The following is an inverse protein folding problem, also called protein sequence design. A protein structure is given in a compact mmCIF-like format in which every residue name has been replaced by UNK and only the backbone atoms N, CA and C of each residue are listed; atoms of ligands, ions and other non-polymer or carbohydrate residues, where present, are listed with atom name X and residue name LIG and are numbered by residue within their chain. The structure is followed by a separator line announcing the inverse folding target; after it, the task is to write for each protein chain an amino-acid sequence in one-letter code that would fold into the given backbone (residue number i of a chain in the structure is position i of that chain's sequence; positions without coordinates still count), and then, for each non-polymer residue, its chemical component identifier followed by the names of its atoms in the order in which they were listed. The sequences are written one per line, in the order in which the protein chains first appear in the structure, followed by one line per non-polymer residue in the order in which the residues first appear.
data_IF_248147203202
#
_entry.id   IF_248147203202
#
_cell.length_a   1.000
_cell.length_b   1.000
_cell.length_c   1.000
_cell.angle_alpha   90.00
_cell.angle_beta   90.00
_cell.angle_gamma   90.00
#
_symmetry.space_group_name_H-M   'P 1'
#
loop_
_entity.id
_entity.type
_entity.pdbx_description
1 polymer ?
#
# COMPACT_ATOMS: atom_id res chain seq x y z
N UNK A 1 -20.04 -2.78 13.02
CA UNK A 1 -18.83 -1.85 12.77
C UNK A 1 -18.06 -2.63 11.28
N UNK A 2 -18.05 -2.84 10.52
CA UNK A 2 -17.37 -3.36 9.23
C UNK A 2 -15.79 -3.02 9.53
N UNK A 3 -14.80 -4.11 10.15
CA UNK A 3 -13.61 -4.16 10.23
C UNK A 3 -13.22 -4.04 9.01
N UNK A 4 -11.87 -3.21 9.02
CA UNK A 4 -10.95 -2.87 7.52
C UNK A 4 -10.29 -4.13 7.15
N UNK A 5 -10.42 -4.26 6.33
CA UNK A 5 -10.56 -4.89 5.29
C UNK A 5 -8.73 -5.53 5.43
N UNK A 6 -7.65 -4.72 6.08
CA UNK A 6 -6.52 -5.42 6.31
C UNK A 6 -6.25 -6.24 7.69
N UNK A 7 -7.07 -6.27 8.74
CA UNK A 7 -7.68 -6.68 9.53
C UNK A 7 -8.12 -8.05 9.34
N UNK A 8 -8.86 -8.52 8.28
CA UNK A 8 -9.31 -9.61 8.12
C UNK A 8 -8.40 -10.52 6.85
N UNK A 9 -7.14 -9.54 6.22
CA UNK A 9 -6.23 -10.25 5.55
C UNK A 9 -5.03 -10.23 6.52
N UNK A 10 -5.12 -9.92 7.68
CA UNK A 10 -4.19 -10.43 8.89
C UNK A 10 -4.52 -11.76 9.44
N UNK A 11 -6.17 -12.07 9.82
CA UNK A 11 -6.60 -12.99 10.51
C UNK A 11 -6.54 -13.75 9.52
N UNK A 12 -6.60 -13.79 8.61
CA UNK A 12 -7.14 -14.88 7.20
C UNK A 12 -5.37 -15.70 7.46
N UNK A 13 -4.00 -14.56 7.25
CA UNK A 13 -2.80 -14.97 7.65
C UNK A 13 -2.78 -15.54 8.25
N UNK A 14 -3.14 -15.71 9.27
CA UNK A 14 -2.72 -16.66 11.12
C UNK A 14 -3.40 -17.62 10.87
N UNK A 15 -4.77 -17.63 10.10
CA UNK A 15 -5.53 -18.97 10.32
C UNK A 15 -4.85 -19.98 9.47
N UNK A 16 -4.38 -19.27 7.87
CA UNK A 16 -3.57 -20.37 7.09
C UNK A 16 -2.39 -20.81 7.63
N UNK A 17 -1.73 -20.27 8.69
CA UNK A 17 -0.30 -20.62 9.66
C UNK A 17 -0.61 -21.34 10.46
N UNK A 18 -1.55 -21.15 11.13
CA UNK A 18 -2.21 -22.26 12.21
C UNK A 18 -2.47 -23.61 11.37
N UNK A 19 -2.77 -23.49 10.43
CA UNK A 19 -3.27 -25.29 9.59
C UNK A 19 -2.23 -25.40 8.92
N UNK A 20 -1.11 -25.17 9.06
CA UNK A 20 0.20 -25.28 8.62
C UNK A 20 0.22 -25.02 7.16
N UNK A 21 -0.79 -24.22 6.77
CA UNK A 21 -0.37 -23.83 5.46
C UNK A 21 0.67 -22.39 5.49
N UNK A 22 1.85 -22.79 5.20
CA UNK A 22 3.02 -21.67 5.12
C UNK A 22 3.94 -22.24 4.52
N UNK A 23 4.43 -21.10 3.12
CA UNK A 23 3.97 -20.30 2.45
C UNK A 23 3.00 -20.36 1.81
N UNK A 24 1.77 -19.52 2.71
CA UNK A 24 0.73 -19.30 1.83
C UNK A 24 0.73 -18.57 0.64
N UNK A 25 -0.62 -18.73 -0.45
CA UNK A 25 -0.47 -17.86 -1.55
C UNK A 25 -1.35 -16.82 -1.25
N UNK A 26 -1.05 -15.96 -2.38
CA UNK A 26 -2.16 -14.92 -2.45
C UNK A 26 -3.73 -15.21 -2.83
N UNK A 27 -3.88 -16.36 -3.35
CA UNK A 27 -4.96 -16.88 -3.38
C UNK A 27 -5.91 -17.78 -2.31
N UNK A 28 -5.06 -18.47 -1.89
CA UNK A 28 -5.47 -19.03 0.11
C UNK A 28 -5.74 -17.56 0.41
N UNK A 29 -5.36 -16.50 0.67
CA UNK A 29 -5.47 -15.01 1.30
C UNK A 29 -6.98 -14.63 0.74
N UNK A 30 -7.22 -14.49 -0.09
CA UNK A 30 -8.07 -13.90 -1.00
C UNK A 30 -9.33 -15.12 -1.33
N UNK A 31 -9.19 -16.05 -1.25
CA UNK A 31 -10.15 -17.33 -1.07
C UNK A 31 -10.53 -17.37 0.66
N UNK A 32 -10.12 -16.81 1.96
CA UNK A 32 -10.36 -16.94 2.69
C UNK A 32 -10.83 -15.67 3.63
N UNK A 33 -10.75 -14.39 3.01
CA UNK A 33 -11.15 -13.04 2.87
C UNK A 33 -12.58 -13.52 2.02
N UNK A 34 -13.12 -14.20 1.30
CA UNK A 34 -14.09 -14.05 0.86
C UNK A 34 -15.00 -15.20 0.89
N UNK A 35 -14.25 -16.03 1.80
CA UNK A 35 -15.44 -17.10 3.05
C UNK A 35 -16.01 -15.98 3.61
N UNK A 36 -15.46 -15.23 4.03
CA UNK A 36 -16.17 -14.51 5.54
C UNK A 36 -16.74 -13.11 5.27
N UNK A 37 -16.65 -12.60 3.86
CA UNK A 37 -17.00 -11.71 3.58
C UNK A 37 -17.28 -11.53 1.71
N UNK A 38 -18.18 -12.18 0.91
CA UNK A 38 -17.84 -12.36 -0.48
C UNK A 38 -18.00 -11.35 -1.34
N UNK A 39 -18.41 -10.06 -0.98
CA UNK A 39 -18.22 -8.91 -1.61
C UNK A 39 -16.75 -8.31 -1.79
N UNK A 40 -16.07 -8.42 -1.39
CA UNK A 40 -14.57 -8.42 -1.32
C UNK A 40 -13.91 -8.58 -2.60
N UNK A 41 -13.89 -8.03 -3.24
CA UNK A 41 -12.95 -8.36 -4.74
C UNK A 41 -11.83 -8.56 -4.86
N UNK A 42 -10.84 -9.35 -5.33
CA UNK A 42 -9.45 -9.79 -5.13
C UNK A 42 -8.78 -8.22 -5.58
N UNK A 43 -9.41 -7.30 -6.44
CA UNK A 43 -9.00 -5.95 -7.09
C UNK A 43 -9.13 -5.13 -5.47
N UNK A 44 -9.54 -5.26 -4.85
CA UNK A 44 -9.65 -4.73 -3.14
C UNK A 44 -8.62 -5.06 -2.14
N UNK A 45 -8.32 -6.63 -2.43
CA UNK A 45 -7.43 -7.25 -1.52
C UNK A 45 -5.71 -7.25 -1.64
N UNK A 46 -5.54 -7.42 -3.20
CA UNK A 46 -4.25 -7.12 -3.55
C UNK A 46 -3.56 -6.46 -3.18
N UNK A 47 -4.18 -4.86 -3.50
CA UNK A 47 -3.14 -3.74 -2.56
C UNK A 47 -2.97 -3.68 -1.20
N UNK A 48 -4.28 -4.44 -0.59
CA UNK A 48 -4.14 -4.45 0.88
C UNK A 48 -2.74 -5.15 1.23
N UNK A 49 -2.97 -6.64 0.69
CA UNK A 49 -1.62 -7.92 0.73
C UNK A 49 -0.65 -6.80 0.81
N UNK A 50 -0.46 -6.37 -0.81
CA UNK A 50 1.14 -5.65 -1.23
C UNK A 50 1.15 -4.35 0.18
N UNK A 51 0.14 -4.12 0.53
CA UNK A 51 0.67 -2.86 1.44
C UNK A 51 1.05 -3.11 3.16
N UNK A 52 0.78 -4.56 2.96
CA UNK A 52 1.25 -5.40 4.27
C UNK A 52 2.28 -5.78 4.16
N UNK A 53 2.70 -6.09 2.97
CA UNK A 53 3.82 -6.96 2.41
C UNK A 53 5.38 -6.32 2.68
N UNK A 54 6.76 -6.36 3.47
CA UNK A 54 7.82 -5.55 3.48
C UNK A 54 8.43 -4.97 2.52
N UNK A 55 8.58 -6.31 1.27
CA UNK A 55 9.80 -6.44 0.68
C UNK A 55 9.37 -6.25 -1.12
N UNK A 56 7.55 -5.98 -0.76
CA UNK A 56 7.30 -5.25 -2.09
C UNK A 56 6.88 -3.78 -1.92
N UNK A 57 7.10 -3.18 -3.24
CA UNK A 57 6.72 -1.87 -3.78
C UNK A 57 5.20 -1.64 -3.95
N UNK A 58 4.36 -0.29 -3.62
CA UNK A 58 3.52 0.08 -3.81
C UNK A 58 2.55 -0.81 -2.89
N UNK A 59 0.84 -0.96 -3.09
CA UNK A 59 0.07 -1.84 -2.17
C UNK A 59 -1.07 -0.07 -1.51
N UNK A 60 -1.70 -0.76 -0.61
CA UNK A 60 -3.02 0.50 -0.25
C UNK A 60 -1.83 0.93 1.03
N UNK A 61 -2.06 1.97 1.22
CA UNK A 61 -1.25 3.00 2.72
C UNK A 61 -2.02 2.12 3.62
N UNK A 62 -1.39 1.75 4.47
CA UNK A 62 -2.20 0.48 5.54
C UNK A 62 -1.52 0.95 7.37
N UNK A 63 -2.25 1.76 7.69
CA UNK A 63 -1.96 2.31 9.56
C UNK A 63 -0.74 1.44 10.03
N UNK A 64 -0.56 0.14 9.44
CA UNK A 64 0.17 -0.69 10.46
C UNK A 64 1.40 -1.00 9.50
N UNK A 65 1.62 -0.14 8.22
CA UNK A 65 2.69 -0.23 7.62
C UNK A 65 3.01 -2.30 7.11
N UNK A 66 3.98 -1.84 6.35
CA UNK A 66 4.66 -3.17 5.68
C UNK A 66 5.28 -3.82 6.27
N UNK A 67 5.18 -4.22 7.95
CA UNK A 67 5.58 -5.55 8.82
C UNK A 67 4.77 -6.54 8.88
N UNK A 68 3.83 -6.96 8.24
CA UNK A 68 3.12 -8.38 8.93
C UNK A 68 3.06 -9.46 7.86
N UNK A 69 3.98 -9.15 6.75
CA UNK A 69 4.10 -9.87 5.94
C UNK A 69 5.91 -10.15 5.08
N UNK A 70 6.08 -11.32 4.98
CA UNK A 70 7.32 -10.93 4.08
C UNK A 70 6.87 -11.97 3.03
N UNK A 71 7.33 -11.49 1.44
CA UNK A 71 7.42 -12.57 0.26
C UNK A 71 8.69 -13.20 0.09
N UNK A 72 8.32 -14.73 0.12
CA UNK A 72 9.40 -15.24 0.22
C UNK A 72 9.71 -15.94 -1.06
N UNK A 73 8.66 -16.15 -2.10
CA UNK A 73 8.79 -16.19 -3.22
C UNK A 73 7.51 -15.59 -4.46
N UNK A 74 7.62 -15.47 -5.87
CA UNK A 74 6.25 -14.89 -6.49
C UNK A 74 5.47 -15.84 -5.82
N UNK A 75 4.35 -14.68 -5.30
CA UNK A 75 3.39 -14.73 -4.81
C UNK A 75 2.93 -15.49 -3.59
N UNK A 76 3.96 -16.03 -2.70
CA UNK A 76 4.84 -16.71 -1.70
C UNK A 76 4.59 -15.60 -0.61
N UNK A 77 3.74 -16.13 0.52
CA UNK A 77 3.99 -15.14 1.95
C UNK A 77 3.85 -16.01 3.25
N UNK A 78 4.62 -15.16 4.28
CA UNK A 78 4.78 -15.95 5.43
C UNK A 78 4.27 -14.77 6.36
N UNK A 79 4.04 -15.12 7.35
CA UNK A 79 3.55 -13.96 8.55
C UNK A 79 4.91 -13.82 9.21
N UNK A 80 5.59 -12.53 9.78
CA UNK A 80 6.46 -11.72 9.91
C UNK A 80 6.18 -12.10 11.64
N UNK A 81 6.77 -12.40 12.57
CA UNK A 81 6.45 -12.43 14.22
C UNK A 81 6.67 -11.21 14.38
N UNK A 82 5.49 -10.54 14.94
CA UNK A 82 5.46 -8.85 15.64
C UNK A 82 6.81 -8.80 16.59
N UNK A 83 7.80 -9.79 17.29
CA UNK A 83 8.83 -9.46 17.95
C UNK A 83 10.13 -9.30 16.54
N UNK A 84 9.68 -9.93 15.81
CA UNK A 84 11.42 -9.61 14.41
C UNK A 84 11.26 -7.82 14.06
N UNK A 85 12.15 -7.17 15.45
CA UNK A 85 12.36 -5.85 14.47
C UNK A 85 12.36 -5.95 13.04
N UNK A 86 12.53 -4.65 12.86
CA UNK A 86 12.61 -4.28 11.45
C UNK A 86 14.14 -4.18 11.31
N UNK A 87 14.93 -4.93 10.20
CA UNK A 87 15.93 -4.76 10.42
C UNK A 87 15.86 -4.02 9.06
N UNK A 88 15.99 -2.63 9.61
CA UNK A 88 16.70 -1.70 8.80
C UNK A 88 17.60 -1.66 7.51
N UNK A 89 17.02 -1.84 6.52
CA UNK A 89 17.43 -1.72 5.46
C UNK A 89 18.42 -0.25 4.87
N UNK A 90 19.37 0.27 5.62
CA UNK A 90 20.06 1.13 5.38
C UNK A 90 20.23 1.53 3.70
N UNK A 91 20.26 2.64 3.62
CA UNK A 91 19.86 2.80 2.39
C UNK A 91 21.21 3.04 1.37
N UNK A 92 21.46 2.35 0.50
CA UNK A 92 22.52 1.93 -0.05
C UNK A 92 21.83 3.37 -1.26
N UNK A 93 22.58 4.23 -1.12
CA UNK A 93 23.34 5.06 -2.01
C UNK A 93 24.21 4.64 -3.05
N UNK A 94 23.67 4.50 -4.32
CA UNK A 94 24.46 4.39 -5.37
C UNK A 94 23.77 5.23 -6.46
N UNK A 95 24.22 6.45 -6.89
CA UNK A 95 24.32 7.11 -8.02
C UNK A 95 23.33 6.48 -9.91
N UNK A 96 22.94 7.62 -10.26
CA UNK A 96 22.49 7.85 -11.32
C UNK A 96 21.67 8.95 -11.82
N UNK A 97 22.39 9.97 -11.83
CA UNK A 97 21.57 11.38 -11.81
C UNK A 97 22.22 11.50 -13.40
N UNK A 98 20.74 10.88 -14.45
CA UNK A 98 21.19 11.34 -15.81
C UNK A 98 20.64 12.50 -16.18
N UNK A 99 21.36 13.95 -16.16
CA UNK A 99 20.97 14.97 -16.71
C UNK A 99 19.79 15.21 -18.14
N UNK A 100 19.10 15.25 -18.52
CA UNK A 100 18.76 16.03 -20.10
C UNK A 100 17.62 17.61 -19.65
N UNK A 101 18.88 18.60 -19.26
CA UNK A 101 18.13 20.06 -19.71
C UNK A 101 17.92 20.10 -21.04
N UNK A 102 16.53 20.39 -21.29
CA UNK A 102 16.57 21.11 -22.75
C UNK A 102 14.64 21.58 -22.74
N UNK A 103 14.53 22.97 -22.01
CA UNK A 103 14.27 24.34 -22.95
C UNK A 103 13.17 23.95 -23.29
N UNK A 104 12.48 24.74 -23.15
CA UNK A 104 11.10 25.41 -23.80
C UNK A 104 10.13 25.07 -24.76
N UNK A 105 8.91 25.16 -24.14
CA UNK A 105 8.22 26.20 -24.98
C UNK A 105 6.51 26.45 -23.64
N UNK A 106 7.16 28.09 -23.68
CA UNK A 106 6.18 28.98 -23.38
C UNK A 106 5.06 28.59 -24.57
N UNK A 107 3.98 28.26 -23.18
CA UNK A 107 2.25 29.06 -23.04
C UNK A 107 1.74 27.96 -22.40
N UNK A 108 1.73 29.22 -21.07
CA UNK A 108 0.27 29.05 -20.75
C UNK A 108 0.63 29.92 -19.42
N UNK A 109 0.49 31.25 -18.75
CA UNK A 109 0.59 31.45 -17.13
C UNK A 109 -1.23 30.60 -17.12
N UNK A 110 -0.44 30.04 -15.70
CA UNK A 110 -1.48 30.04 -14.96
C UNK A 110 -1.50 31.26 -13.86
N UNK A 111 -2.22 31.99 -13.23
CA UNK A 111 -2.53 32.75 -11.91
C UNK A 111 -1.80 32.39 -11.06
N UNK A 112 -1.14 33.17 -10.53
CA UNK A 112 -0.65 33.01 -8.80
C UNK A 112 -2.15 32.74 -7.84
N UNK A 113 -2.44 31.64 -7.73
CA UNK A 113 -3.42 30.79 -6.82
C UNK A 113 -2.38 30.71 -5.57
N UNK A 114 -2.32 31.78 -4.92
CA UNK A 114 -2.03 31.24 -3.80
C UNK A 114 -2.88 30.51 -2.77
N UNK A 115 -2.66 29.11 -2.82
CA UNK A 115 -3.42 27.80 -1.96
C UNK A 115 -2.60 28.08 -0.79
N UNK A 116 -3.03 28.18 0.46
CA UNK A 116 -1.77 27.93 1.59
C UNK A 116 -1.93 26.39 1.35
N UNK A 117 -0.66 25.74 1.53
CA UNK A 117 -0.26 24.42 1.29
C UNK A 117 -1.02 23.97 2.28
N UNK A 118 -1.72 23.07 1.83
CA UNK A 118 -1.94 22.01 3.55
C UNK A 118 -0.74 20.76 3.94
N UNK A 119 -0.35 21.23 5.30
CA UNK A 119 0.57 20.82 5.43
C UNK A 119 0.10 19.96 6.36
N UNK A 120 0.12 18.36 5.74
CA UNK A 120 0.24 17.12 6.79
C UNK A 120 1.19 16.14 6.95
N UNK A 121 1.48 16.32 8.46
CA UNK A 121 2.71 15.90 8.64
C UNK A 121 3.80 16.43 8.09
N UNK A 122 4.33 17.41 7.65
CA UNK A 122 5.64 17.91 6.92
C UNK A 122 4.81 17.84 5.49
N UNK A 123 4.20 17.14 5.04
CA UNK A 123 4.22 16.93 3.55
C UNK A 123 3.14 18.26 2.69
N UNK A 124 3.38 18.75 1.81
CA UNK A 124 2.50 19.72 1.22
C UNK A 124 1.70 18.83 0.71
N UNK A 125 0.35 18.71 0.14
CA UNK A 125 -0.39 18.39 -0.98
C UNK A 125 -0.87 19.36 -1.78
N UNK A 126 -1.08 19.02 -3.10
CA UNK A 126 -1.42 20.23 -4.03
C UNK A 126 -3.16 19.60 -4.42
N UNK A 127 -3.81 21.03 -3.89
CA UNK A 127 -5.37 20.68 -4.10
C UNK A 127 -5.99 20.27 -5.93
N UNK A 128 -6.48 19.01 -5.97
CA UNK A 128 -7.12 18.76 -7.41
C UNK A 128 -8.05 18.99 -7.48
N UNK A 129 -9.31 18.72 -7.03
CA UNK A 129 -10.40 19.63 -6.98
C UNK A 129 -11.60 19.71 -6.24
N UNK A 130 -12.77 20.00 -5.92
CA UNK A 130 -13.78 19.93 -5.27
C UNK A 130 -14.59 18.89 -5.84
N UNK A 131 -15.16 17.91 -5.11
CA UNK A 131 -16.04 16.76 -5.70
C UNK A 131 -18.04 17.31 -4.87
N UNK A 132 -18.97 17.76 -5.45
CA UNK A 132 -19.75 18.33 -5.16
C UNK A 132 -20.60 16.87 -5.76
N UNK A 133 -20.74 15.92 -4.53
CA UNK A 133 -22.16 14.94 -5.35
C UNK A 133 -23.42 14.87 -5.18
N UNK A 134 -24.16 16.21 -4.74
CA UNK A 134 -25.32 16.68 -5.11
C UNK A 134 -25.76 17.24 -6.16
N UNK A 135 -24.47 17.42 -7.42
CA UNK A 135 -25.42 17.71 -8.34
C UNK A 135 -25.16 16.79 -9.73
N UNK A 136 -26.27 16.52 -10.50
CA UNK A 136 -26.51 15.52 -11.33
C UNK A 136 -27.13 16.51 -12.76
#
# INVERSE_FOLDING_TARGET
MSDAIWKRVYRCAEELTQQGVTPFSRGDVIRCVQRDDPSCSSDSINPVIQGLTDNLRGGAPSIVGKTLFHSVERGRFVLRDATAQPVSKESANTSGYREIRALENERNRPAEISCEALLIGGYAFKYICEIEPERN
#
